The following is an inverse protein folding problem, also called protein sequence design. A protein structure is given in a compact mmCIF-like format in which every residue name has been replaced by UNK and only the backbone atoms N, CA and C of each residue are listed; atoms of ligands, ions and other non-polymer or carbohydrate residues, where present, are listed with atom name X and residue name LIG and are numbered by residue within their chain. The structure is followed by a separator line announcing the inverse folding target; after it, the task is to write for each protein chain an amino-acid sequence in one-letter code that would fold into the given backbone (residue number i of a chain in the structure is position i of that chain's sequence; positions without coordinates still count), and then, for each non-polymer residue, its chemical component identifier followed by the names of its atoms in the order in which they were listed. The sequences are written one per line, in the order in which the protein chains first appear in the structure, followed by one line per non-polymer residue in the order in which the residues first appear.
data_IF_178549425789
#
_entry.id   IF_178549425789
#
_cell.length_a   1.000
_cell.length_b   1.000
_cell.length_c   1.000
_cell.angle_alpha   90.00
_cell.angle_beta   90.00
_cell.angle_gamma   90.00
#
_symmetry.space_group_name_H-M   'P 1'
#
loop_
_entity.id
_entity.type
_entity.pdbx_description
1 polymer ?
#
# COMPACT_ATOMS: atom_id res chain seq x y z
N UNK A 1 -71.34 -12.18 -26.67
CA UNK A 1 -70.18 -11.67 -25.83
C UNK A 1 -70.01 -10.81 -25.01
N UNK A 2 -69.25 -11.03 -23.77
CA UNK A 2 -69.00 -10.21 -22.78
C UNK A 2 -67.73 -10.39 -22.12
N UNK A 3 -66.66 -9.82 -23.03
CA UNK A 3 -65.06 -9.79 -21.96
C UNK A 3 -65.00 -9.18 -21.37
N UNK A 4 -64.27 -9.75 -20.28
CA UNK A 4 -64.30 -9.43 -18.70
C UNK A 4 -62.88 -9.04 -19.56
N UNK A 5 -62.65 -7.25 -19.35
CA UNK A 5 -61.42 -7.01 -19.30
C UNK A 5 -60.46 -7.26 -17.42
N UNK A 6 -59.90 -8.67 -17.30
CA UNK A 6 -59.18 -8.66 -16.06
C UNK A 6 -57.59 -7.79 -16.18
N UNK A 7 -57.85 -6.60 -15.25
CA UNK A 7 -56.83 -5.72 -15.14
C UNK A 7 -55.40 -6.17 -15.19
N UNK A 8 -54.35 -6.91 -15.19
CA UNK A 8 -53.58 -7.88 -15.16
C UNK A 8 -52.27 -6.57 -14.28
N UNK A 9 -52.49 -6.77 -13.03
CA UNK A 9 -51.37 -5.56 -12.18
C UNK A 9 -50.17 -6.48 -12.65
N UNK A 10 -48.93 -6.01 -13.25
CA UNK A 10 -47.39 -6.06 -13.50
C UNK A 10 -47.11 -5.55 -12.13
N UNK A 11 -47.07 -6.22 -11.10
CA UNK A 11 -45.31 -5.74 -10.34
C UNK A 11 -44.24 -5.99 -10.86
N UNK A 12 -44.09 -4.78 -11.31
CA UNK A 12 -42.54 -4.20 -11.55
C UNK A 12 -41.70 -4.14 -10.30
N UNK A 13 -41.41 -5.19 -9.86
CA UNK A 13 -40.19 -5.63 -8.98
C UNK A 13 -39.03 -4.56 -9.51
N UNK A 14 -39.02 -3.62 -9.08
CA UNK A 14 -37.46 -2.94 -9.49
C UNK A 14 -36.71 -3.60 -8.72
N UNK A 15 -35.62 -4.11 -9.19
CA UNK A 15 -34.35 -4.76 -8.66
C UNK A 15 -33.73 -3.30 -7.97
N UNK A 16 -33.93 -2.23 -6.93
CA UNK A 16 -33.48 -1.44 -7.01
C UNK A 16 -31.95 -2.31 -6.02
N UNK A 17 -30.63 -2.21 -6.63
CA UNK A 17 -29.12 -2.50 -6.35
C UNK A 17 -29.11 -1.59 -5.13
N UNK A 18 -28.86 -2.38 -4.10
CA UNK A 18 -28.92 -1.50 -2.82
C UNK A 18 -27.17 -2.06 -2.25
N UNK A 19 -27.22 -0.56 -3.41
CA UNK A 19 -25.10 -0.46 -3.29
C UNK A 19 -25.43 -0.07 -1.49
N UNK A 20 -24.96 -0.76 -0.84
CA UNK A 20 -24.83 -0.70 0.96
C UNK A 20 -24.06 0.92 0.45
N UNK A 21 -24.15 1.84 1.16
CA UNK A 21 -23.48 3.00 1.26
C UNK A 21 -22.34 2.79 2.99
N UNK A 22 -21.33 3.45 2.15
CA UNK A 22 -20.25 3.06 3.19
C UNK A 22 -19.70 4.33 3.80
N UNK A 23 -18.96 4.54 4.57
CA UNK A 23 -17.94 5.44 4.62
C UNK A 23 -16.84 5.68 4.85
N UNK A 24 -16.11 6.33 3.95
CA UNK A 24 -14.60 6.23 3.48
C UNK A 24 -14.13 7.53 4.09
N UNK A 25 -12.90 7.20 4.54
CA UNK A 25 -11.86 8.57 5.02
C UNK A 25 -10.75 8.32 3.79
N UNK A 26 -10.57 8.92 3.16
CA UNK A 26 -9.85 9.99 2.09
C UNK A 26 -8.02 9.91 2.75
N UNK A 27 -7.32 10.19 2.42
CA UNK A 27 -5.85 10.99 2.75
C UNK A 27 -4.93 10.82 1.54
N UNK A 28 -3.46 11.30 1.92
CA UNK A 28 -2.30 11.00 1.07
C UNK A 28 -1.15 11.43 1.60
N UNK A 29 0.53 11.30 0.71
CA UNK A 29 1.07 12.19 1.43
C UNK A 29 1.77 13.41 0.18
N UNK A 30 0.71 13.57 -0.91
CA UNK A 30 1.16 14.79 -1.95
C UNK A 30 0.46 15.71 -1.84
N UNK A 31 -0.22 15.82 -0.49
CA UNK A 31 -0.98 17.36 0.30
C UNK A 31 -2.49 17.21 -0.20
N UNK A 32 -3.11 17.84 0.89
CA UNK A 32 -4.85 17.80 0.64
C UNK A 32 -5.34 18.82 -0.91
N UNK A 33 -4.16 19.41 -1.66
CA UNK A 33 -4.67 19.72 -3.35
C UNK A 33 -4.65 18.83 -4.39
N UNK A 34 -3.77 17.92 -4.13
CA UNK A 34 -3.21 17.09 -5.23
C UNK A 34 -3.98 16.89 -5.97
N UNK A 35 -3.64 16.82 -7.27
CA UNK A 35 -4.82 16.81 -8.55
C UNK A 35 -5.56 14.89 -8.43
N UNK A 36 -4.52 14.00 -8.32
CA UNK A 36 -5.03 12.77 -7.40
C UNK A 36 -5.82 12.57 -6.73
N UNK A 37 -5.60 13.35 -5.72
CA UNK A 37 -6.56 12.74 -4.39
C UNK A 37 -8.17 13.96 -4.65
N UNK A 38 -8.35 14.47 -5.36
CA UNK A 38 -9.64 15.47 -5.67
C UNK A 38 -10.19 14.62 -6.77
N UNK A 39 -9.45 14.42 -7.97
CA UNK A 39 -10.18 13.12 -8.95
C UNK A 39 -10.17 11.98 -8.20
N UNK A 40 -10.05 11.57 -7.33
CA UNK A 40 -10.82 10.42 -6.27
C UNK A 40 -11.88 10.55 -5.69
N UNK A 41 -11.84 11.87 -4.96
CA UNK A 41 -13.33 12.43 -4.14
C UNK A 41 -14.37 12.83 -5.38
N UNK A 42 -13.54 13.44 -6.21
CA UNK A 42 -14.82 13.56 -7.51
C UNK A 42 -15.45 12.23 -7.99
N UNK A 43 -14.81 11.44 -8.66
CA UNK A 43 -15.43 9.89 -9.13
C UNK A 43 -16.00 9.39 -8.01
N UNK A 44 -15.70 9.04 -6.34
CA UNK A 44 -16.08 8.04 -5.90
C UNK A 44 -17.49 9.16 -5.31
N UNK A 45 -17.57 10.43 -5.94
CA UNK A 45 -18.96 11.45 -4.75
C UNK A 45 -20.39 11.18 -6.08
N UNK A 46 -19.12 10.58 -7.98
CA UNK A 46 -19.80 10.48 -9.00
C UNK A 46 -20.82 9.21 -8.94
N UNK A 47 -19.90 7.88 -8.56
CA UNK A 47 -20.67 7.04 -9.07
C UNK A 47 -20.93 6.42 -7.64
N UNK A 48 -20.62 6.46 -6.14
CA UNK A 48 -21.19 6.45 -5.02
C UNK A 48 -21.57 7.56 -3.87
N UNK A 49 -22.81 8.57 -5.25
CA UNK A 49 -23.68 9.60 -4.13
C UNK A 49 -24.17 9.01 -2.66
N UNK A 50 -24.51 7.87 -2.26
CA UNK A 50 -24.93 7.72 -1.59
C UNK A 50 -23.91 7.30 0.05
N UNK A 51 -22.46 7.43 -0.13
CA UNK A 51 -21.46 7.06 0.45
C UNK A 51 -21.18 8.19 0.97
N UNK A 52 -20.43 8.47 2.70
CA UNK A 52 -20.50 9.56 3.50
C UNK A 52 -18.60 9.52 2.94
N UNK A 53 -18.09 10.76 2.55
CA UNK A 53 -16.65 10.85 2.26
C UNK A 53 -16.31 12.21 2.82
N UNK A 54 -14.90 11.67 3.44
CA UNK A 54 -14.14 12.99 4.11
C UNK A 54 -12.83 12.49 4.10
N UNK A 55 -12.00 13.74 3.69
CA UNK A 55 -10.96 13.84 3.52
C UNK A 55 -9.79 14.55 4.61
N UNK A 56 -9.04 13.61 5.01
CA UNK A 56 -8.14 14.63 5.64
C UNK A 56 -6.39 14.08 5.46
N UNK A 57 -5.87 15.26 4.96
CA UNK A 57 -4.31 14.94 4.23
C UNK A 57 -3.99 16.08 4.97
N UNK A 58 -2.09 15.60 4.38
CA UNK A 58 -1.07 16.89 5.21
C UNK A 58 -1.47 18.24 4.35
N UNK A 59 -1.02 19.13 5.15
CA UNK A 59 -1.38 20.73 4.37
C UNK A 59 0.23 20.58 2.97
N UNK A 60 0.94 20.02 3.17
CA UNK A 60 2.32 19.71 2.12
C UNK A 60 2.42 18.64 1.45
N UNK A 61 3.48 18.61 0.71
CA UNK A 61 4.42 17.12 0.58
C UNK A 61 4.87 16.53 1.24
N UNK A 62 4.37 15.23 1.68
CA UNK A 62 5.35 14.29 3.24
C UNK A 62 5.34 13.19 2.58
N UNK A 63 5.79 12.79 1.47
CA UNK A 63 6.92 11.82 0.39
C UNK A 63 7.52 11.50 1.49
N UNK A 64 7.77 10.36 1.61
CA UNK A 64 8.94 9.91 2.66
C UNK A 64 8.94 9.62 4.09
N UNK A 65 7.70 10.12 4.66
CA UNK A 65 7.80 10.25 6.13
C UNK A 65 6.70 9.05 6.92
N UNK A 66 6.83 8.03 5.87
CA UNK A 66 6.51 7.06 5.79
C UNK A 66 6.14 6.16 7.13
N UNK A 67 7.10 5.96 8.31
CA UNK A 67 7.08 5.17 9.47
C UNK A 67 6.84 6.43 10.14
N UNK A 68 6.87 7.72 10.06
CA UNK A 68 6.70 8.83 10.87
C UNK A 68 5.41 9.40 11.16
N UNK A 69 5.12 9.22 12.83
CA UNK A 69 4.00 9.75 13.18
C UNK A 69 4.46 11.48 14.14
N UNK A 70 3.85 12.51 13.10
CA UNK A 70 4.13 13.93 14.06
C UNK A 70 3.39 14.60 13.86
N UNK A 71 2.68 14.69 14.75
CA UNK A 71 1.40 16.28 15.09
C UNK A 71 2.35 17.49 15.53
N UNK A 72 1.88 18.49 14.46
CA UNK A 72 2.48 19.77 14.66
C UNK A 72 2.02 20.06 16.19
N UNK A 73 3.37 20.84 16.56
CA UNK A 73 3.45 21.79 18.14
C UNK A 73 2.78 23.37 17.55
N UNK A 74 2.85 23.66 16.03
CA UNK A 74 2.44 25.21 15.75
C UNK A 74 0.87 25.50 15.94
N UNK A 75 -0.11 26.51 16.04
CA UNK A 75 -0.64 26.33 15.97
C UNK A 75 -1.53 27.06 14.59
N UNK A 76 -0.22 27.54 13.56
CA UNK A 76 -0.77 28.10 12.36
C UNK A 76 0.76 27.62 11.54
N UNK A 77 0.78 27.60 10.09
CA UNK A 77 0.94 27.43 9.38
C UNK A 77 2.70 28.24 9.40
N UNK A 78 3.90 27.78 9.17
CA UNK A 78 4.60 28.28 9.27
C UNK A 78 4.87 28.78 8.01
N UNK A 79 4.69 28.19 6.90
CA UNK A 79 4.64 29.12 5.41
C UNK A 79 3.63 28.66 4.62
N UNK A 80 3.39 29.36 3.37
CA UNK A 80 2.10 28.69 2.36
C UNK A 80 2.25 27.75 2.26
N UNK A 81 0.69 26.40 2.34
CA UNK A 81 0.70 25.56 1.70
C UNK A 81 1.34 25.45 0.22
N UNK A 82 1.52 23.88 0.11
CA UNK A 82 1.60 23.66 -1.17
C UNK A 82 0.33 24.31 -2.54
N UNK A 83 1.42 24.52 -3.31
CA UNK A 83 0.40 25.34 -4.39
C UNK A 83 0.16 26.95 -3.81
N UNK A 84 0.19 27.32 -2.87
CA UNK A 84 0.12 28.45 -2.40
C UNK A 84 -1.16 28.64 -1.76
N UNK A 85 -1.98 27.30 -1.27
CA UNK A 85 -4.00 27.43 -1.52
C UNK A 85 -4.33 27.89 0.15
N UNK A 86 -3.07 27.82 0.82
CA UNK A 86 -3.49 28.20 2.13
C UNK A 86 -2.46 29.36 2.94
N UNK A 87 -2.23 30.14 3.01
CA UNK A 87 -0.99 31.32 3.17
C UNK A 87 -0.63 30.93 4.87
N UNK A 88 0.24 31.03 5.17
CA UNK A 88 1.28 31.40 5.95
C UNK A 88 0.76 32.12 7.30
N UNK A 89 0.75 31.40 8.14
CA UNK A 89 -0.56 32.06 9.80
C UNK A 89 -1.88 31.97 9.80
N UNK A 90 -2.25 30.97 8.60
CA UNK A 90 -3.64 30.25 8.77
C UNK A 90 -2.97 29.55 9.92
N UNK A 91 -4.63 29.13 10.33
CA UNK A 91 -4.14 28.05 11.88
C UNK A 91 -3.73 26.60 10.73
N UNK A 92 -3.18 25.46 12.20
CA UNK A 92 -2.30 24.35 10.97
C UNK A 92 -3.60 23.44 11.08
N UNK A 93 -4.51 23.24 11.59
CA UNK A 93 -5.84 22.47 10.95
C UNK A 93 -7.08 23.32 9.97
N UNK A 94 -7.44 23.18 9.36
CA UNK A 94 -8.57 23.73 8.71
C UNK A 94 -9.46 22.80 7.76
N UNK A 95 -10.36 23.21 6.96
CA UNK A 95 -11.08 23.11 5.94
C UNK A 95 -10.43 23.89 4.64
N UNK A 96 -10.14 23.06 3.32
CA UNK A 96 -10.18 23.51 2.88
C UNK A 96 -10.67 24.18 1.96
N UNK A 97 -10.20 25.67 0.72
CA UNK A 97 -11.11 26.76 0.64
C UNK A 97 -12.18 26.30 -0.39
N UNK A 98 -11.51 25.15 -1.32
CA UNK A 98 -12.46 24.96 -1.78
C UNK A 98 -14.31 23.47 -1.64
N UNK A 99 -13.83 23.25 -0.83
CA UNK A 99 -14.70 21.87 -0.87
C UNK A 99 -14.60 21.84 0.88
N UNK A 100 -15.18 21.79 1.76
CA UNK A 100 -16.05 21.57 2.86
C UNK A 100 -16.02 20.36 3.86
N UNK A 101 -15.81 18.90 2.85
CA UNK A 101 -15.49 17.94 3.53
C UNK A 101 -13.57 17.47 3.50
N UNK A 102 -12.71 18.20 2.87
CA UNK A 102 -11.21 17.99 2.77
C UNK A 102 -10.91 18.94 3.59
N UNK A 103 -10.35 18.40 4.63
CA UNK A 103 -9.25 19.04 5.79
C UNK A 103 -7.86 18.65 5.67
N UNK A 104 -7.25 19.83 5.48
CA UNK A 104 -5.83 20.05 5.96
C UNK A 104 -5.16 19.76 7.48
N UNK A 105 -4.04 19.61 7.14
CA UNK A 105 -3.78 19.16 8.45
C UNK A 105 -1.96 19.07 8.42
N UNK A 106 -1.30 20.58 9.01
CA UNK A 106 0.09 20.36 9.38
C UNK A 106 0.74 19.34 10.14
N UNK A 107 1.51 18.15 9.60
CA UNK A 107 1.59 16.64 10.94
C UNK A 107 2.08 16.11 9.39
N UNK A 108 2.73 14.91 9.94
CA UNK A 108 2.78 13.45 8.75
C UNK A 108 1.59 12.32 8.32
N UNK A 109 1.86 11.47 7.57
CA UNK A 109 -0.06 11.24 6.93
C UNK A 109 -0.63 10.14 7.99
N UNK A 110 0.49 9.87 8.65
CA UNK A 110 0.20 8.77 9.78
C UNK A 110 -0.42 9.73 11.05
N UNK A 111 -0.03 11.00 11.46
CA UNK A 111 -0.54 11.87 12.02
C UNK A 111 -2.17 12.17 11.58
N UNK A 112 -2.29 12.49 10.01
CA UNK A 112 -3.09 13.14 9.29
C UNK A 112 -4.70 11.67 9.85
N UNK A 113 -4.20 11.08 9.48
CA UNK A 113 -5.15 9.73 9.40
C UNK A 113 -5.45 9.61 11.27
N UNK A 114 -4.99 9.84 12.03
CA UNK A 114 -4.97 9.60 13.59
C UNK A 114 -6.07 11.18 13.78
N UNK A 115 -5.79 12.48 13.29
CA UNK A 115 -6.56 13.49 13.34
C UNK A 115 -7.93 12.96 12.73
N UNK A 116 -7.90 12.72 11.33
CA UNK A 116 -9.71 12.11 10.72
C UNK A 116 -9.88 11.03 11.93
N UNK A 117 -9.34 10.01 12.27
CA UNK A 117 -9.99 9.05 12.75
C UNK A 117 -10.43 10.07 14.15
N UNK A 118 -9.83 10.12 15.19
CA UNK A 118 -10.07 11.17 16.43
C UNK A 118 -10.34 12.20 16.81
N UNK A 119 -10.45 12.86 15.55
CA UNK A 119 -10.93 14.45 15.77
C UNK A 119 -11.70 14.81 14.35
N UNK A 120 -11.78 14.75 13.72
CA UNK A 120 -12.62 15.29 11.99
C UNK A 120 -13.89 14.55 12.13
N UNK A 121 -13.48 12.96 12.12
CA UNK A 121 -14.89 12.34 11.97
C UNK A 121 -16.04 12.76 13.40
N UNK A 122 -15.19 12.59 14.28
CA UNK A 122 -16.27 12.71 15.43
C UNK A 122 -17.20 14.19 15.51
N UNK A 123 -16.24 14.92 15.21
CA UNK A 123 -16.78 16.65 15.42
C UNK A 123 -17.35 17.18 13.94
N UNK A 124 -17.25 16.55 13.12
CA UNK A 124 -17.53 17.46 11.27
C UNK A 124 -18.43 16.24 10.29
N UNK A 125 -18.37 15.29 10.71
CA UNK A 125 -18.55 13.68 9.54
C UNK A 125 -19.84 13.30 10.69
N UNK A 126 -20.57 12.87 9.39
CA UNK A 126 -22.02 12.13 9.77
C UNK A 126 -22.02 10.41 10.21
N UNK A 127 -20.42 10.06 10.31
CA UNK A 127 -19.90 8.76 11.04
C UNK A 127 -18.58 9.23 11.34
N UNK A 128 -18.67 8.75 13.15
CA UNK A 128 -17.07 7.99 13.79
C UNK A 128 -16.41 7.58 13.10
N UNK A 129 -16.90 6.13 12.39
CA UNK A 129 -15.42 5.12 12.18
C UNK A 129 -16.09 4.80 10.80
N UNK A 130 -15.06 4.81 9.72
CA UNK A 130 -14.90 4.50 8.27
C UNK A 130 -14.86 2.98 8.26
N UNK A 131 -15.94 2.79 7.39
CA UNK A 131 -15.65 1.22 6.88
C UNK A 131 -14.63 0.97 6.03
N UNK A 132 -14.36 2.14 5.30
CA UNK A 132 -12.78 2.03 4.80
C UNK A 132 -11.95 3.04 4.66
N UNK A 133 -10.73 3.24 5.02
CA UNK A 133 -9.82 4.01 4.23
C UNK A 133 -9.06 3.57 2.88
N UNK A 134 -8.77 4.87 2.50
CA UNK A 134 -7.89 5.09 1.20
C UNK A 134 -7.01 6.06 0.97
N UNK A 135 -5.70 5.46 0.67
CA UNK A 135 -5.02 6.38 0.86
C UNK A 135 -4.06 6.61 -0.42
N UNK A 136 -3.89 7.73 -1.12
CA UNK A 136 -3.63 8.44 -2.24
C UNK A 136 -4.40 8.86 -3.46
N UNK A 137 -4.15 8.89 -4.62
CA UNK A 137 -3.24 8.37 -4.68
C UNK A 137 -1.66 8.99 -5.09
N UNK A 138 -0.47 8.41 -4.55
CA UNK A 138 0.91 8.74 -4.88
C UNK A 138 1.29 9.03 -6.17
N UNK A 139 1.89 10.31 -5.85
CA UNK A 139 2.99 10.98 -7.01
C UNK A 139 4.11 10.17 -6.91
N UNK A 140 4.24 9.36 -8.14
CA UNK A 140 5.54 7.92 -8.00
C UNK A 140 5.18 6.29 -7.11
N UNK A 141 5.32 5.65 -7.91
CA UNK A 141 5.28 4.47 -7.68
C UNK A 141 5.67 3.72 -6.04
N UNK A 142 5.05 3.32 -5.26
CA UNK A 142 5.56 2.44 -3.94
C UNK A 142 5.73 0.91 -4.04
N UNK A 143 7.32 0.48 -5.46
CA UNK A 143 7.05 -0.82 -5.37
C UNK A 143 7.33 -1.84 -4.24
N UNK A 144 6.86 -2.68 -3.58
CA UNK A 144 7.80 -3.89 -2.81
C UNK A 144 7.94 -3.02 -1.28
N UNK A 145 9.08 -3.76 -0.54
CA UNK A 145 8.77 -4.01 0.76
C UNK A 145 9.23 -2.69 1.41
N UNK A 146 10.71 -2.14 0.62
CA UNK A 146 11.56 -0.93 1.07
C UNK A 146 10.86 0.54 0.99
N UNK A 147 10.28 0.31 0.00
CA UNK A 147 9.06 1.52 -0.38
C UNK A 147 8.06 1.57 0.56
N UNK A 148 7.64 0.27 0.56
CA UNK A 148 6.74 0.27 1.63
C UNK A 148 6.57 0.97 2.88
N UNK A 149 7.72 0.66 3.35
CA UNK A 149 7.78 1.69 4.67
C UNK A 149 8.85 3.22 4.72
N UNK A 150 8.84 3.35 3.80
CA UNK A 150 9.21 4.44 3.61
C UNK A 150 8.25 5.52 2.74
N UNK A 151 7.10 4.83 2.33
CA UNK A 151 6.06 5.86 1.55
C UNK A 151 5.06 6.43 2.81
N UNK A 152 4.71 8.01 2.35
CA UNK A 152 3.62 8.45 3.51
C UNK A 152 2.09 8.15 3.21
N UNK A 153 1.88 7.61 1.62
CA UNK A 153 0.64 6.78 1.40
C UNK A 153 0.48 5.53 2.41
N UNK A 154 1.69 4.57 2.54
CA UNK A 154 1.74 3.52 3.23
C UNK A 154 1.35 3.73 4.56
N UNK A 155 2.30 4.89 4.65
CA UNK A 155 2.00 5.32 6.74
C UNK A 155 0.71 5.75 7.13
N UNK A 156 -0.20 6.41 6.17
CA UNK A 156 -1.56 6.42 5.56
C UNK A 156 -2.23 5.21 6.43
N UNK A 157 -2.09 4.32 5.13
CA UNK A 157 -2.61 3.20 5.20
C UNK A 157 -2.44 2.30 6.39
N UNK A 158 -1.42 1.64 6.51
CA UNK A 158 -1.29 0.75 8.07
C UNK A 158 -1.06 1.43 9.28
N UNK A 159 -1.12 2.54 9.56
CA UNK A 159 -1.73 3.70 10.56
C UNK A 159 -3.12 3.30 10.79
N UNK A 160 -4.04 3.29 9.75
CA UNK A 160 -4.87 2.93 10.15
C UNK A 160 -5.63 1.59 10.17
N UNK A 161 -4.81 0.75 9.67
CA UNK A 161 -5.11 -0.95 9.86
C UNK A 161 -4.75 -1.01 10.98
N UNK A 162 -3.58 -0.54 11.99
CA UNK A 162 -3.30 -0.50 13.27
C UNK A 162 -4.62 -0.21 14.11
N UNK A 163 -5.18 0.85 13.76
CA UNK A 163 -6.73 1.16 14.44
C UNK A 163 -7.87 0.26 14.19
N UNK A 164 -7.70 -0.98 13.33
CA UNK A 164 -8.63 -2.44 13.15
C UNK A 164 -9.50 -1.59 12.04
N UNK A 165 -9.46 -0.99 11.41
CA UNK A 165 -9.95 -0.34 9.80
C UNK A 165 -9.74 -1.21 8.34
N UNK A 166 -9.84 -1.68 7.64
CA UNK A 166 -9.97 -1.78 6.35
C UNK A 166 -9.02 -0.59 5.37
N UNK A 167 -8.13 -0.99 4.84
CA UNK A 167 -7.28 0.12 4.72
C UNK A 167 -6.73 -0.19 3.04
N UNK A 168 -6.56 0.61 1.79
CA UNK A 168 -6.01 0.70 0.76
C UNK A 168 -4.68 1.69 0.38
N UNK A 169 -3.90 1.42 -0.05
CA UNK A 169 -2.50 2.25 -0.32
C UNK A 169 -2.76 1.80 -1.73
N UNK A 170 -2.87 3.26 -2.78
CA UNK A 170 -3.10 3.45 -4.33
C UNK A 170 -1.64 4.59 -4.82
N UNK A 171 -0.80 3.78 -5.39
CA UNK A 171 0.38 4.76 -5.91
C UNK A 171 0.56 4.52 -7.57
N UNK A 172 0.87 5.83 -7.85
CA UNK A 172 0.76 5.91 -9.30
C UNK A 172 2.37 6.23 -9.94
N UNK A 173 2.81 5.81 -11.34
CA UNK A 173 3.66 6.24 -11.90
C UNK A 173 3.05 7.06 -12.69
N UNK A 174 4.31 8.32 -12.73
CA UNK A 174 3.40 10.15 -13.14
C UNK A 174 4.91 10.63 -13.50
N UNK A 175 4.58 11.59 -14.34
CA UNK A 175 5.56 12.72 -14.89
C UNK A 175 5.92 14.10 -13.93
N UNK A 176 4.90 14.55 -13.24
CA UNK A 176 4.77 15.50 -12.35
C UNK A 176 3.74 15.46 -10.99
N UNK A 177 3.76 16.09 -9.93
CA UNK A 177 2.40 15.92 -9.07
C UNK A 177 2.46 17.64 -9.55
N UNK A 178 0.87 17.41 -9.53
CA UNK A 178 0.18 18.55 -9.81
C UNK A 178 -1.10 19.16 -8.99
N UNK A 179 -1.13 20.20 -8.45
CA UNK A 179 -2.51 20.84 -7.93
C UNK A 179 -3.74 20.55 -9.34
N UNK A 180 -4.68 20.24 -7.73
CA UNK A 180 -6.00 20.35 -8.98
C UNK A 180 -6.36 21.05 -9.31
N UNK A 181 -6.35 22.50 -9.41
CA UNK A 181 -6.29 23.04 -10.58
C UNK A 181 -5.85 22.92 -12.11
N UNK A 182 -5.02 22.06 -12.35
CA UNK A 182 -4.42 21.70 -13.43
C UNK A 182 -4.66 20.56 -13.82
N UNK A 183 -6.03 19.64 -13.81
CA UNK A 183 -6.77 18.79 -14.11
C UNK A 183 -7.16 19.02 -15.63
N UNK A 184 -7.21 18.16 -16.64
CA UNK A 184 -7.17 18.21 -18.10
C UNK A 184 -8.34 17.41 -18.51
N UNK A 185 -9.70 17.94 -18.59
CA UNK A 185 -10.80 17.23 -19.17
C UNK A 185 -10.40 16.43 -20.32
N UNK A 186 -9.71 16.46 -20.96
CA UNK A 186 -9.14 16.28 -22.54
C UNK A 186 -8.05 16.35 -22.96
N UNK A 187 -6.51 15.22 -22.48
CA UNK A 187 -5.45 15.54 -23.16
C UNK A 187 -5.56 15.85 -24.74
N UNK A 188 -3.91 16.40 -24.80
CA UNK A 188 -3.92 16.72 -26.75
C UNK A 188 -4.08 15.15 -27.35
N UNK A 189 -3.67 14.38 -26.92
CA UNK A 189 -4.03 12.28 -27.12
C UNK A 189 -5.07 12.45 -27.00
N UNK A 190 -6.50 13.31 -26.75
CA UNK A 190 -7.61 12.89 -27.22
C UNK A 190 -7.99 12.46 -25.62
N UNK A 191 -7.66 11.96 -24.42
CA UNK A 191 -7.74 11.16 -23.78
C UNK A 191 -7.82 11.46 -22.03
N UNK A 192 -8.47 11.35 -21.12
CA UNK A 192 -8.62 11.64 -19.91
C UNK A 192 -7.25 12.11 -18.87
N UNK A 193 -7.35 13.19 -18.42
CA UNK A 193 -5.74 13.22 -17.79
C UNK A 193 -5.59 12.39 -16.66
N UNK A 194 -3.96 11.71 -16.38
CA UNK A 194 -3.59 11.00 -15.79
C UNK A 194 -3.83 10.54 -14.70
N UNK A 195 -4.22 12.03 -13.58
CA UNK A 195 -4.96 11.73 -12.71
C UNK A 195 -6.30 11.42 -12.76
N UNK A 196 -7.36 11.64 -13.61
CA UNK A 196 -8.32 10.95 -13.55
C UNK A 196 -8.55 9.78 -13.80
N UNK A 197 -7.35 9.10 -14.50
CA UNK A 197 -7.51 7.88 -15.61
C UNK A 197 -6.94 6.93 -14.19
N UNK A 198 -6.35 7.08 -13.31
CA UNK A 198 -5.95 6.59 -12.14
C UNK A 198 -6.94 6.72 -10.88
N UNK A 199 -7.54 7.79 -10.66
CA UNK A 199 -8.83 8.08 -10.08
C UNK A 199 -9.79 7.11 -10.17
N UNK A 200 -10.02 6.66 -11.83
CA UNK A 200 -11.02 5.52 -11.81
C UNK A 200 -10.67 4.36 -11.87
N UNK A 201 -9.01 4.20 -11.28
CA UNK A 201 -8.71 2.50 -11.63
C UNK A 201 -8.69 2.60 -9.84
N UNK A 202 -9.04 3.79 -9.22
CA UNK A 202 -8.84 3.74 -7.67
C UNK A 202 -10.35 3.16 -6.84
N UNK A 203 -11.09 4.30 -8.26
CA UNK A 203 -12.64 3.89 -7.88
C UNK A 203 -13.42 2.22 -8.48
N UNK A 204 -12.82 1.99 -9.78
CA UNK A 204 -13.10 0.66 -10.19
C UNK A 204 -12.60 -0.79 -9.20
N UNK A 205 -11.59 -0.59 -8.64
CA UNK A 205 -11.36 -1.22 -7.49
C UNK A 205 -11.61 -1.25 -5.84
N UNK A 206 -12.25 -0.07 -5.50
CA UNK A 206 -12.83 0.23 -4.59
C UNK A 206 -14.56 -0.39 -4.31
N UNK A 207 -15.48 -0.09 -5.75
CA UNK A 207 -16.19 -0.40 -5.95
C UNK A 207 -16.57 -2.04 -6.28
N UNK A 208 -15.85 -2.47 -7.07
CA UNK A 208 -15.62 -4.23 -6.80
C UNK A 208 -15.65 -4.38 -5.78
N UNK A 209 -14.50 -4.14 -4.62
CA UNK A 209 -14.07 -4.66 -3.26
C UNK A 209 -15.21 -4.56 -2.48
N UNK A 210 -16.60 -3.40 -2.41
CA UNK A 210 -17.83 -3.16 -2.01
C UNK A 210 -18.59 -4.20 -2.44
N UNK A 211 -18.59 -3.93 -3.50
CA UNK A 211 -20.38 -4.82 -4.13
C UNK A 211 -19.67 -6.42 -4.23
N UNK A 212 -18.58 -6.74 -3.99
CA UNK A 212 -18.38 -8.54 -3.89
C UNK A 212 -18.27 -8.44 -2.35
N UNK A 213 -18.21 -7.40 -1.69
CA UNK A 213 -18.25 -7.83 0.27
C UNK A 213 -19.59 -8.16 0.55
N UNK A 214 -19.59 -8.86 1.45
CA UNK A 214 -20.99 -9.05 2.11
C UNK A 214 -21.13 -7.50 3.37
N UNK A 215 -22.62 -7.07 2.74
CA UNK A 215 -23.24 -5.69 3.82
C UNK A 215 -22.39 -6.18 5.06
N UNK A 216 -21.97 -4.95 5.69
CA UNK A 216 -22.60 -5.13 7.30
C UNK A 216 -21.32 -6.01 7.77
N UNK A 217 -20.36 -6.40 6.57
CA UNK A 217 -19.09 -7.33 7.33
C UNK A 217 -18.03 -5.78 7.30
N UNK A 218 -16.69 -6.10 7.53
CA UNK A 218 -15.54 -5.32 7.67
C UNK A 218 -15.01 -6.30 5.66
N UNK A 219 -14.78 -5.22 5.03
CA UNK A 219 -14.53 -5.16 3.99
C UNK A 219 -13.05 -6.03 3.75
N UNK A 220 -12.16 -6.02 4.68
CA UNK A 220 -10.77 -6.70 4.79
C UNK A 220 -10.64 -7.32 5.94
N UNK A 221 -10.23 -8.47 6.21
CA UNK A 221 -9.89 -8.90 7.63
C UNK A 221 -8.98 -8.16 8.72
N UNK A 222 -9.05 -8.72 10.02
CA UNK A 222 -8.55 -7.59 10.61
C UNK A 222 -7.23 -7.61 10.38
N UNK A 223 -6.18 -6.82 10.51
CA UNK A 223 -4.54 -6.55 9.84
C UNK A 223 -4.35 -6.62 8.74
N UNK A 224 -5.36 -6.41 8.00
CA UNK A 224 -5.05 -6.65 6.03
C UNK A 224 -5.17 -5.46 5.63
N UNK A 225 -4.24 -5.11 4.67
CA UNK A 225 -4.57 -4.02 3.46
C UNK A 225 -4.58 -4.43 2.17
N UNK A 226 -4.53 -3.32 1.63
CA UNK A 226 -4.01 -3.68 0.19
C UNK A 226 -2.71 -3.15 -0.70
N UNK A 227 -1.96 -3.07 -0.89
CA UNK A 227 -0.97 -2.09 -1.84
C UNK A 227 -1.28 -2.05 -3.58
N UNK A 228 -1.56 -1.15 -4.14
CA UNK A 228 -1.95 -0.82 -5.44
C UNK A 228 -0.99 0.00 -6.55
N UNK A 229 -0.74 -0.17 -7.12
CA UNK A 229 0.88 0.75 -8.01
C UNK A 229 0.18 0.39 -9.41
N UNK A 230 -0.10 1.71 -10.11
CA UNK A 230 -0.15 1.91 -11.55
C UNK A 230 0.91 2.42 -12.05
N UNK A 231 1.06 2.11 -13.11
CA UNK A 231 1.91 2.29 -14.09
C UNK A 231 1.85 3.20 -14.95
N UNK A 232 2.97 4.30 -15.58
CA UNK A 232 3.14 5.70 -16.55
C UNK A 232 1.49 5.67 -16.81
N UNK A 233 0.94 6.44 -16.33
CA UNK A 233 -0.23 6.50 -17.64
C UNK A 233 0.25 7.51 -18.42
N UNK A 234 0.45 7.19 -20.16
CA UNK A 234 0.90 8.40 -20.87
C UNK A 234 -0.22 9.24 -21.64
N UNK A 235 -1.20 9.10 -21.40
CA UNK A 235 -2.61 10.07 -21.81
C UNK A 235 -1.92 11.33 -22.41
N UNK A 236 -1.25 12.44 -21.46
CA UNK A 236 -0.62 13.42 -22.11
C UNK A 236 -0.34 13.57 -23.20
N UNK A 237 0.83 12.17 -23.78
CA UNK A 237 1.24 11.86 -25.17
C UNK A 237 0.78 11.39 -26.14
N UNK A 238 0.05 9.83 -25.65
CA UNK A 238 -0.35 9.05 -26.34
C UNK A 238 -1.34 7.77 -25.85
N UNK A 239 -1.92 6.57 -26.39
CA UNK A 239 -2.50 6.29 -26.10
C UNK A 239 -2.43 4.73 -25.30
N UNK A 240 -0.78 4.38 -25.33
CA UNK A 240 0.16 3.17 -25.06
C UNK A 240 -0.25 3.23 -23.90
N UNK A 241 -0.42 3.61 -22.51
CA UNK A 241 -1.29 3.24 -21.49
C UNK A 241 -2.23 3.93 -20.42
N UNK A 242 -3.44 3.59 -20.84
CA UNK A 242 -4.46 4.67 -20.72
C UNK A 242 -5.90 3.46 -20.17
N UNK A 243 -5.12 2.41 -20.06
CA UNK A 243 -6.57 1.20 -19.53
C UNK A 243 -5.71 0.43 -18.82
N UNK A 244 -4.27 0.35 -17.71
CA UNK A 244 -3.75 -0.93 -17.43
C UNK A 244 -4.75 -2.03 -16.64
N UNK A 245 -4.82 -3.23 -16.77
CA UNK A 245 -5.80 -4.52 -16.16
C UNK A 245 -4.86 -4.55 -14.51
N UNK A 246 -5.55 -4.82 -14.02
CA UNK A 246 -4.89 -5.09 -12.64
C UNK A 246 -4.53 -6.76 -12.78
N UNK A 247 -3.34 -7.15 -11.91
CA UNK A 247 -2.86 -8.33 -11.89
C UNK A 247 -2.74 -8.45 -10.66
N UNK A 248 -3.11 -9.57 -9.72
CA UNK A 248 -2.91 -9.90 -8.38
C UNK A 248 -0.90 -10.10 -8.58
N UNK A 249 -0.34 -9.88 -7.18
CA UNK A 249 1.18 -9.30 -7.24
C UNK A 249 0.98 -9.69 -5.40
N UNK A 250 2.24 -9.89 -5.12
CA UNK A 250 2.76 -9.62 -4.22
C UNK A 250 4.08 -9.10 -3.67
N UNK A 251 3.90 -7.91 -2.53
CA UNK A 251 4.85 -6.82 -2.45
C UNK A 251 6.03 -7.16 -2.61
N UNK A 252 6.66 -8.71 -1.83
CA UNK A 252 8.16 -9.17 -2.01
C UNK A 252 8.12 -10.45 -3.07
N UNK A 253 10.00 -10.19 -4.11
CA UNK A 253 10.02 -10.94 -4.77
C UNK A 253 10.38 -9.58 -6.46
N UNK A 254 11.17 -10.20 -6.39
CA UNK A 254 12.10 -9.20 -7.69
C UNK A 254 12.38 -7.57 -7.11
N UNK A 255 11.64 -7.34 -5.87
CA UNK A 255 11.36 -6.02 -5.18
C UNK A 255 13.38 -5.83 -4.92
N UNK A 256 13.28 -4.33 -4.44
CA UNK A 256 15.02 -3.17 -5.25
C UNK A 256 15.11 -2.58 -3.65
N UNK A 257 16.08 -2.90 -3.71
CA UNK A 257 16.53 -1.95 -1.75
C UNK A 257 18.14 -0.65 -2.58
N UNK A 258 18.24 0.30 -1.96
CA UNK A 258 18.98 0.75 -1.97
C UNK A 258 20.90 0.66 -2.27
N UNK A 259 21.52 0.55 -3.22
CA UNK A 259 23.09 1.19 -2.81
C UNK A 259 23.23 2.65 -2.70
N UNK A 260 23.85 2.76 -1.86
CA UNK A 260 24.76 4.27 -1.74
C UNK A 260 25.85 4.23 -2.27
N UNK A 261 25.62 4.36 -4.14
CA UNK A 261 26.69 4.62 -5.00
C UNK A 261 27.30 5.98 -4.45
N UNK A 262 28.50 5.79 -5.06
CA UNK A 262 29.50 6.92 -4.62
C UNK A 262 29.74 7.62 -6.12
N UNK A 263 29.50 9.00 -6.04
CA UNK A 263 30.64 9.62 -7.19
C UNK A 263 31.47 10.33 -7.21
N UNK A 264 32.54 9.71 -7.52
CA UNK A 264 34.05 10.68 -7.46
C UNK A 264 33.95 11.76 -8.31
N UNK A 265 33.10 11.93 -8.94
CA UNK A 265 33.09 13.38 -9.71
C UNK A 265 32.57 14.78 -9.18
N UNK A 266 31.62 14.22 -7.94
CA UNK A 266 30.43 15.47 -7.10
C UNK A 266 30.92 15.07 -6.18
N UNK A 267 31.77 13.97 -5.31
CA UNK A 267 32.02 13.81 -4.22
C UNK A 267 30.79 13.35 -3.32
N UNK A 268 29.88 13.07 -3.76
CA UNK A 268 28.44 12.51 -3.16
C UNK A 268 28.51 11.24 -2.89
N UNK A 269 26.98 10.63 -2.47
CA UNK A 269 26.53 9.48 -2.81
C UNK A 269 25.15 10.43 -3.54
N UNK A 270 24.39 9.14 -4.53
CA UNK A 270 23.34 8.97 -4.92
C UNK A 270 22.80 7.22 -4.67
N UNK A 271 21.80 7.13 -5.35
CA UNK A 271 20.98 6.24 -4.73
C UNK A 271 20.98 5.11 -6.04
N UNK A 272 20.99 3.69 -5.77
CA UNK A 272 21.27 2.81 -6.86
C UNK A 272 20.66 1.66 -7.15
N UNK A 273 19.22 1.52 -7.37
CA UNK A 273 18.59 0.32 -6.90
C UNK A 273 19.32 -1.49 -7.02
N UNK A 274 18.92 -2.32 -6.16
CA UNK A 274 19.56 -3.72 -6.15
C UNK A 274 18.28 -4.12 -5.71
N UNK A 275 18.48 -5.97 -6.73
CA UNK A 275 17.03 -6.91 -5.91
C UNK A 275 18.16 -7.45 -5.26
N UNK A 276 18.22 -7.67 -3.73
CA UNK A 276 19.02 -8.23 -3.08
C UNK A 276 18.48 -10.17 -3.17
N UNK A 277 19.64 -10.79 -2.96
CA UNK A 277 19.16 -12.49 -2.78
C UNK A 277 18.71 -12.42 -1.42
N UNK A 278 17.62 -12.98 -1.10
CA UNK A 278 16.73 -12.96 0.41
C UNK A 278 16.52 -11.78 0.40
N UNK A 279 16.55 -11.38 2.10
CA UNK A 279 16.61 -10.55 2.54
C UNK A 279 14.48 -9.99 2.49
N UNK A 280 14.42 -8.36 1.90
CA UNK A 280 13.00 -8.62 1.68
C UNK A 280 12.25 -9.07 0.38
N UNK A 281 13.17 -10.14 -0.33
CA UNK A 281 12.82 -10.84 -1.20
C UNK A 281 12.84 -12.23 -0.93
N UNK A 282 12.77 -12.82 0.72
CA UNK A 282 12.70 -14.24 0.81
C UNK A 282 11.59 -14.02 1.03
N UNK A 283 10.69 -15.37 0.70
CA UNK A 283 9.40 -15.74 0.51
C UNK A 283 9.41 -16.51 1.83
N UNK A 284 8.82 -15.85 2.98
CA UNK A 284 8.33 -16.62 4.48
C UNK A 284 7.06 -16.93 4.65
N UNK A 285 6.21 -15.86 4.14
CA UNK A 285 4.86 -16.66 4.36
C UNK A 285 4.18 -16.20 2.87
N UNK A 286 2.62 -16.70 2.48
CA UNK A 286 1.99 -16.39 1.24
C UNK A 286 2.47 -16.48 0.27
N UNK A 287 1.68 -16.59 -1.26
CA UNK A 287 2.06 -17.14 -2.29
C UNK A 287 2.81 -17.24 -3.02
N UNK A 288 3.78 -17.86 -3.13
CA UNK A 288 5.34 -17.48 -3.89
C UNK A 288 5.31 -17.38 -5.27
N UNK A 289 4.34 -18.24 -5.88
CA UNK A 289 4.13 -18.39 -7.50
C UNK A 289 3.42 -16.54 -7.51
N UNK A 290 2.95 -15.80 -7.31
CA UNK A 290 2.44 -14.60 -7.28
C UNK A 290 3.61 -13.82 -8.38
N UNK A 291 3.44 -12.89 -9.01
CA UNK A 291 4.89 -11.82 -9.62
C UNK A 291 4.95 -10.90 -8.52
N UNK A 292 6.26 -10.18 -8.73
CA UNK A 292 6.50 -9.14 -7.29
C UNK A 292 5.90 -7.86 -7.84
N UNK A 293 5.30 -6.97 -7.12
CA UNK A 293 4.86 -5.15 -7.31
C UNK A 293 5.58 -4.67 -8.90
N UNK A 294 7.00 -4.66 -8.69
CA UNK A 294 8.45 -4.17 -9.52
C UNK A 294 8.14 -4.75 -10.60
N UNK A 295 7.74 -6.31 -10.91
CA UNK A 295 7.79 -6.98 -12.13
C UNK A 295 6.86 -6.84 -13.09
N UNK A 296 5.50 -6.42 -12.16
CA UNK A 296 4.33 -6.17 -12.60
C UNK A 296 4.23 -5.06 -13.46
N UNK A 297 4.82 -3.87 -12.93
CA UNK A 297 4.77 -2.13 -13.22
C UNK A 297 5.62 -2.36 -14.05
N UNK A 298 6.57 -2.88 -13.98
CA UNK A 298 7.90 -2.54 -15.39
C UNK A 298 7.46 -3.47 -16.62
N UNK A 299 7.07 -4.27 -16.46
CA UNK A 299 6.76 -5.09 -17.97
C UNK A 299 5.51 -4.42 -18.44
N UNK A 300 5.75 -3.24 -18.45
CA UNK A 300 4.27 -2.31 -19.22
C UNK A 300 2.89 -1.68 -18.96
N UNK A 301 2.04 -1.70 -19.61
CA UNK A 301 0.86 -1.18 -19.16
C UNK A 301 -0.09 -2.32 -18.13
N UNK A 302 0.14 -2.49 -16.80
CA UNK A 302 -0.41 -3.43 -15.60
C UNK A 302 -0.11 -2.92 -14.52
N UNK A 303 -1.30 -2.70 -13.76
CA UNK A 303 -1.70 -2.23 -12.37
C UNK A 303 -1.48 -3.33 -11.52
N UNK A 304 -0.10 -3.60 -10.37
CA UNK A 304 -0.13 -4.46 -9.44
C UNK A 304 -1.13 -3.98 -8.34
N UNK A 305 -1.47 -5.28 -8.07
CA UNK A 305 -2.50 -5.34 -6.81
C UNK A 305 -1.88 -6.50 -5.35
N UNK A 306 -1.42 -6.18 -4.49
CA UNK A 306 -1.06 -6.95 -3.68
C UNK A 306 -1.56 -6.79 -2.11
N UNK A 307 -2.09 -7.92 -1.99
CA UNK A 307 -2.68 -7.98 -0.20
C UNK A 307 -1.38 -8.19 0.66
N UNK A 308 -1.67 -7.48 1.88
CA UNK A 308 -0.72 -7.40 2.58
C UNK A 308 -1.37 -7.69 4.06
N UNK A 309 0.06 -7.69 4.92
CA UNK A 309 -0.33 -7.76 6.75
C UNK A 309 0.29 -6.88 7.66
N UNK A 310 -0.66 -6.67 8.38
CA UNK A 310 0.61 -6.21 9.69
C UNK A 310 0.81 -6.80 10.94
N UNK A 311 0.87 -8.30 10.68
CA UNK A 311 1.89 -9.00 11.69
C UNK A 311 2.83 -9.00 11.44
N UNK A 312 3.88 -8.53 12.10
CA UNK A 312 5.27 -8.80 11.97
C UNK A 312 6.13 -9.75 12.54
N UNK A 313 5.04 -10.53 13.41
CA UNK A 313 5.18 -11.82 14.22
C UNK A 313 4.97 -13.13 13.52
N UNK A 314 3.76 -12.78 12.34
CA UNK A 314 3.30 -14.03 11.68
C UNK A 314 3.89 -15.40 11.49
N UNK A 315 5.53 -15.84 10.97
CA UNK A 315 6.06 -16.56 10.68
C UNK A 315 5.88 -17.32 12.08
N UNK A 316 5.04 -18.81 11.89
CA UNK A 316 5.51 -19.68 12.56
C UNK A 316 6.03 -20.63 11.98
N UNK A 317 7.41 -21.39 12.39
CA UNK A 317 7.94 -22.37 11.47
C UNK A 317 9.61 -22.27 12.27
N UNK A 318 10.12 -23.15 11.80
CA UNK A 318 11.24 -23.75 12.23
C UNK A 318 12.66 -22.49 12.60
N UNK A 319 12.68 -21.90 11.36
CA UNK A 319 13.77 -20.44 11.46
C UNK A 319 12.88 -19.57 12.66
N UNK A 320 12.11 -19.24 12.87
CA UNK A 320 11.48 -18.89 14.04
C UNK A 320 11.70 -19.40 15.54
N UNK A 321 11.39 -20.73 15.70
CA UNK A 321 11.55 -21.13 16.80
C UNK A 321 13.40 -21.47 17.25
N UNK A 322 13.69 -22.13 16.18
CA UNK A 322 15.03 -22.19 16.45
C UNK A 322 15.98 -20.81 16.72
N UNK A 323 15.28 -19.53 16.26
CA UNK A 323 15.96 -18.04 17.20
C UNK A 323 15.61 -18.15 18.33
N UNK A 324 14.53 -18.40 18.79
CA UNK A 324 13.50 -18.34 20.15
C UNK A 324 14.95 -19.33 21.00
N UNK A 325 14.84 -20.78 20.56
CA UNK A 325 15.51 -21.53 21.09
C UNK A 325 17.05 -21.51 21.57
N UNK A 326 17.69 -20.76 20.66
CA UNK A 326 18.98 -20.14 20.91
C UNK A 326 19.12 -18.93 21.94
N UNK A 327 17.83 -18.03 22.26
CA UNK A 327 17.98 -16.99 23.11
C UNK A 327 17.09 -17.70 25.00
N UNK A 328 16.82 -19.00 24.13
CA UNK A 328 16.58 -19.62 25.94
C UNK A 328 17.14 -19.52 27.13
N UNK A 329 18.93 -19.37 26.76
CA UNK A 329 19.77 -19.06 28.40
C UNK A 329 19.58 -17.57 28.81
N UNK A 330 18.91 -16.71 28.23
CA UNK A 330 18.56 -15.26 28.44
C UNK A 330 17.01 -14.82 28.44
N UNK A 331 16.40 -15.42 27.50
CA UNK A 331 14.83 -15.47 27.08
C UNK A 331 14.21 -16.35 27.58
N UNK A 332 13.57 -16.60 28.52
CA UNK A 332 12.53 -17.86 29.06
C UNK A 332 11.42 -17.65 28.16
N UNK A 333 11.01 -18.60 27.62
CA UNK A 333 9.34 -18.81 27.36
C UNK A 333 8.65 -18.87 28.73
N UNK A 334 7.64 -17.29 28.71
CA UNK A 334 6.68 -17.32 29.73
C UNK A 334 5.72 -18.67 29.37
N UNK A 335 5.91 -19.49 30.68
CA UNK A 335 4.79 -20.66 30.74
C UNK A 335 3.65 -20.30 30.69
N UNK A 336 2.94 -19.82 29.63
CA UNK A 336 1.08 -19.30 29.65
C UNK A 336 0.72 -20.45 29.72
N UNK A 337 -0.21 -20.67 30.29
CA UNK A 337 -1.86 -21.41 30.80
C UNK A 337 -2.77 -21.10 29.25
N UNK A 338 -2.47 -21.58 28.42
CA UNK A 338 -3.06 -21.65 27.06
C UNK A 338 -3.03 -23.03 26.46
N UNK A 339 -4.09 -23.42 25.55
CA UNK A 339 -3.83 -25.03 25.04
C UNK A 339 -2.05 -25.50 24.51
N UNK A 340 -1.80 -26.42 25.47
CA UNK A 340 -0.61 -26.50 25.24
C UNK A 340 -0.96 -27.85 23.76
N UNK A 341 -0.30 -27.74 22.79
CA UNK A 341 -0.08 -28.86 21.65
C UNK A 341 0.97 -29.59 22.36
N UNK A 342 0.76 -30.46 23.65
CA UNK A 342 1.96 -31.49 24.14
C UNK A 342 0.84 -32.44 23.82
N UNK A 343 1.90 -33.05 22.25
CA UNK A 343 2.21 -34.38 22.19
C UNK A 343 3.74 -34.62 22.00
N UNK A 344 4.46 -34.61 22.80
CA UNK A 344 4.79 -36.70 22.94
C UNK A 344 5.86 -37.16 21.82
N UNK A 345 6.82 -36.99 22.25
CA UNK A 345 7.65 -36.84 23.29
C UNK A 345 9.06 -37.14 23.37
N UNK A 346 9.69 -37.30 24.40
CA UNK A 346 11.39 -37.42 24.71
C UNK A 346 11.46 -38.83 25.55
N UNK A 347 12.45 -39.98 25.28
CA UNK A 347 13.05 -40.97 25.58
C UNK A 347 13.06 -41.84 24.58
N UNK A 348 14.65 -42.52 25.10
CA UNK A 348 15.82 -42.34 25.92
C UNK A 348 16.98 -42.52 25.59
N UNK A 349 18.03 -42.04 25.50
CA UNK A 349 19.29 -42.70 25.31
C UNK A 349 19.79 -43.71 26.50
N UNK A 350 20.03 -45.21 26.16
CA UNK A 350 20.62 -46.00 26.89
C UNK A 350 21.04 -46.93 25.66
N UNK A 351 22.55 -47.25 26.15
CA UNK A 351 23.26 -48.02 24.73
C UNK A 351 23.72 -49.84 25.12
N UNK A 352 24.24 -49.98 24.28
CA UNK A 352 25.27 -50.91 24.09
C UNK A 352 24.35 -52.47 22.98
N UNK A 353 25.60 -53.00 22.74
CA UNK A 353 25.32 -54.42 22.69
C UNK A 353 24.61 -55.48 21.60
N UNK A 354 25.11 -55.92 20.77
CA UNK A 354 25.43 -56.94 19.73
C UNK A 354 24.66 -57.95 19.26
N UNK A 355 24.59 -57.81 18.01
CA UNK A 355 24.89 -59.56 17.09
C UNK A 355 23.97 -59.91 16.59
N UNK A 356 23.70 -60.33 15.17
CA UNK A 356 23.47 -60.93 14.19
C UNK A 356 21.83 -61.54 13.61
N UNK A 357 21.24 -61.38 12.79
CA UNK A 357 20.16 -61.88 11.94
C UNK A 357 19.97 -61.89 10.54
N UNK A 358 20.27 -62.80 9.48
CA UNK A 358 20.66 -62.94 8.32
C UNK A 358 19.31 -63.25 7.46
N UNK A 359 19.42 -62.80 6.32
CA UNK A 359 18.34 -63.01 4.90
C UNK A 359 17.60 -61.94 4.20
N UNK A 360 17.45 -61.32 3.39
CA UNK A 360 17.28 -62.05 2.02
C UNK A 360 16.00 -62.86 1.79
N UNK A 361 15.00 -62.55 0.82
CA UNK A 361 14.89 -61.45 -0.06
C UNK A 361 13.80 -60.73 -0.91
N UNK A 362 13.41 -59.87 -1.81
CA UNK A 362 14.02 -60.18 -3.37
C UNK A 362 12.94 -58.79 -3.43
N UNK A 363 13.53 -58.06 -4.54
CA UNK A 363 14.34 -57.54 -5.83
C UNK A 363 13.08 -57.59 -6.77
N UNK A 364 12.97 -56.52 -7.36
CA UNK A 364 12.50 -55.52 -8.69
C UNK A 364 12.46 -54.03 -8.52
N UNK A 365 13.57 -53.43 -9.41
CA UNK A 365 13.54 -53.01 -9.75
C UNK A 365 13.09 -51.15 -10.71
N UNK A 366 13.82 -50.15 -10.97
CA UNK A 366 15.20 -50.13 -11.99
C UNK A 366 15.34 -49.24 -11.29
N UNK A 367 16.78 -48.88 -11.69
CA UNK A 367 17.92 -47.72 -11.87
C UNK A 367 16.90 -46.32 -12.68
N UNK A 368 17.54 -45.20 -11.57
CA UNK A 368 18.55 -44.48 -12.00
C UNK A 368 18.15 -42.90 -12.35
N UNK A 369 18.72 -41.73 -12.26
CA UNK A 369 20.07 -41.33 -11.30
C UNK A 369 20.49 -40.54 -11.02
N UNK A 370 21.02 -40.13 -10.37
CA UNK A 370 21.74 -38.80 -9.74
C UNK A 370 22.21 -37.99 -10.71
N UNK A 371 21.91 -36.45 -10.41
CA UNK A 371 21.61 -35.47 -10.88
C UNK A 371 21.50 -34.08 -9.89
N UNK A 372 23.05 -34.07 -9.48
CA UNK A 372 22.93 -32.62 -8.63
C UNK A 372 23.28 -31.39 -9.69
N UNK A 373 22.24 -30.74 -9.90
CA UNK A 373 22.35 -28.92 -10.31
C UNK A 373 22.03 -28.06 -9.53
N UNK A 374 23.78 -27.45 -9.05
CA UNK A 374 23.69 -26.47 -8.70
C UNK A 374 23.52 -25.71 -9.65
N UNK A 375 22.25 -24.92 -9.64
CA UNK A 375 21.88 -23.52 -10.66
C UNK A 375 22.47 -22.63 -9.86
N UNK A 376 23.60 -22.18 -10.45
CA UNK A 376 24.44 -20.99 -10.55
C UNK A 376 23.35 -20.17 -11.49
N UNK A 377 22.68 -18.71 -10.63
CA UNK A 377 21.80 -17.68 -10.98
C UNK A 377 22.80 -17.52 -12.15
N UNK A 378 22.91 -16.60 -12.83
CA UNK A 378 23.57 -15.71 -13.36
C UNK A 378 23.83 -13.89 -12.73
N UNK A 379 24.92 -13.77 -12.48
CA UNK A 379 25.35 -12.26 -11.86
C UNK A 379 25.27 -11.58 -13.07
N UNK A 380 24.11 -11.69 -13.41
CA UNK A 380 24.25 -10.44 -14.20
C UNK A 380 23.55 -8.85 -14.15
N UNK A 381 24.45 -7.78 -13.94
CA UNK A 381 24.55 -6.56 -13.91
C UNK A 381 22.67 -6.25 -14.98
N UNK A 382 21.73 -6.33 -14.91
CA UNK A 382 20.65 -5.76 -15.89
C UNK A 382 20.85 -4.48 -16.28
N UNK A 383 21.75 -4.76 -17.58
CA UNK A 383 20.79 -3.78 -18.38
C UNK A 383 19.99 -3.73 -19.48
N UNK A 384 18.83 -3.88 -19.42
CA UNK A 384 17.98 -4.21 -19.98
C UNK A 384 16.58 -3.49 -20.40
N UNK A 385 16.33 -2.52 -21.35
CA UNK A 385 14.98 -1.90 -21.34
C UNK A 385 15.29 -0.48 -21.35
N UNK A 386 14.90 0.24 -22.19
CA UNK A 386 15.37 2.25 -22.40
C UNK A 386 13.84 2.96 -21.86
N UNK A 387 13.35 2.33 -20.90
CA UNK A 387 12.96 3.33 -20.30
C UNK A 387 13.63 3.99 -19.31
N UNK A 388 13.63 5.28 -19.00
CA UNK A 388 14.28 5.79 -17.62
C UNK A 388 13.55 5.46 -16.61
N UNK A 389 14.34 4.82 -15.20
CA UNK A 389 13.50 4.42 -14.19
C UNK A 389 12.65 5.63 -13.64
N UNK A 390 11.32 6.07 -13.64
CA UNK A 390 10.31 6.85 -12.99
C UNK A 390 10.73 7.01 -11.74
N UNK A 391 11.52 8.24 -11.32
CA UNK A 391 11.90 8.42 -10.26
C UNK A 391 10.96 8.03 -8.75
N UNK A 392 11.53 7.33 -8.01
CA UNK A 392 10.66 7.20 -6.21
C UNK A 392 9.89 8.32 -5.79
N UNK A 393 9.55 8.80 -6.64
CA UNK A 393 9.23 10.44 -5.42
C UNK A 393 10.03 11.14 -4.56
N UNK A 394 11.27 10.96 -4.62
CA UNK A 394 12.44 11.68 -3.74
C UNK A 394 12.64 12.59 -4.69
N UNK A 395 13.24 12.84 -5.93
CA UNK A 395 13.92 13.22 -6.76
C UNK A 395 13.30 14.74 -7.04
N UNK A 396 12.21 15.47 -6.66
CA UNK A 396 11.76 16.35 -6.85
C UNK A 396 13.10 17.67 -6.93
N UNK A 397 12.40 18.82 -8.14
CA UNK A 397 13.56 19.27 -8.55
C UNK A 397 13.80 20.86 -7.66
N UNK A 398 14.17 21.56 -7.82
CA UNK A 398 14.50 23.52 -6.89
C UNK A 398 13.33 23.96 -6.51
N UNK A 399 12.38 23.59 -6.97
CA UNK A 399 11.18 24.48 -6.69
C UNK A 399 10.52 23.78 -5.45
N UNK A 400 10.79 22.82 -4.97
CA UNK A 400 10.10 22.33 -3.75
C UNK A 400 11.40 22.75 -2.47
N UNK A 401 10.68 23.07 -1.54
CA UNK A 401 11.49 23.31 -0.43
C UNK A 401 12.21 22.07 0.22
N UNK A 402 13.12 21.81 0.96
CA UNK A 402 14.05 21.29 1.45
C UNK A 402 12.30 20.46 2.50
N UNK A 403 12.44 19.33 2.45
CA UNK A 403 11.54 18.42 3.90
C UNK A 403 11.90 19.23 5.03
N UNK A 404 10.93 19.44 5.25
CA UNK A 404 11.02 20.72 6.68
C UNK A 404 11.94 20.69 7.28
N UNK A 405 13.36 21.94 7.62
CA UNK A 405 14.43 21.60 8.11
C UNK A 405 14.05 21.66 9.82
N UNK A 406 13.09 21.17 10.12
CA UNK A 406 12.52 21.35 11.76
C UNK A 406 12.03 20.06 12.59
N UNK A 407 12.43 19.68 12.85
CA UNK A 407 12.18 18.20 13.76
C UNK A 407 13.40 17.08 13.57
N UNK A 408 14.56 17.85 13.49
CA UNK A 408 15.98 17.22 14.07
C UNK A 408 15.72 17.77 15.56
N UNK A 409 15.15 16.86 16.43
CA UNK A 409 14.88 17.55 18.03
C UNK A 409 16.41 17.20 18.76
N UNK A 410 17.35 18.24 18.96
CA UNK A 410 18.80 17.83 19.45
C UNK A 410 18.34 17.71 21.14
N UNK A 411 17.32 17.09 21.56
CA UNK A 411 17.27 16.70 23.29
C UNK A 411 18.39 15.71 23.47
N UNK A 412 19.41 14.94 22.76
CA UNK A 412 20.21 14.32 23.31
C UNK A 412 21.82 14.67 22.39
N UNK A 413 22.02 16.12 22.82
CA UNK A 413 23.79 16.30 22.11
C UNK A 413 23.86 17.43 23.23
N UNK A 414 24.78 17.07 24.26
CA UNK A 414 25.68 17.78 25.01
C UNK A 414 26.64 18.69 24.65
#
# INVERSE_FOLDING_TARGET
MRCSFAAAATAALAFTSQTSAINILLGNDDGFASAQLIEVLRLLREQRPSDNIVVVAPVDNQSGMGGRSVFTDLPTLPHDSEYGIVPAGSPSFGRAPFDDSVFYYNGTPAACAFVGLDYVLPNFANFTTPDLVVAGINFGDNLGPFFYTLSGTAGYTYSSIGRGIPAIAFSGGNGEQRSYTWINQTTESGYADPATIQAQLTVDLVNTLVENSTPGQPLLPQGYGISVNTPYITSLDNDSCVKPPFIQSRITGGATSDIAAWNETSQTFHYEPIVPEGGINTCINGDCSLPGETEVVESGCFSSVSIFTVDYSAPVGDASSDIRDRLTPLVEYQSGTGPSSSAAGNSTSAGNSTVSGTAASSASGTAAGTGSSTAAGPTGYYKKGGMPWFGNGWGKGSHHGPPSRHHWNPRYAN
#
